data_IF_535027253637
#
_entry.id   IF_535027253637
#
_cell.length_a   1.000
_cell.length_b   1.000
_cell.length_c   1.000
_cell.angle_alpha   90.00
_cell.angle_beta   90.00
_cell.angle_gamma   90.00
#
_symmetry.space_group_name_H-M   'P 1'
#
loop_
_entity.id
_entity.type
_entity.pdbx_description
1 polymer ?
#
# COMPACT_ATOMS: atom_id res chain seq x y z
N UNK A 1 -8.38 -12.71 -14.27
CA UNK A 1 -8.69 -12.19 -12.80
C UNK A 1 -9.32 -12.69 -11.61
N UNK A 2 -8.79 -13.96 -11.32
CA UNK A 2 -9.91 -13.91 -9.91
C UNK A 2 -9.33 -14.17 -8.88
N UNK A 3 -7.40 -14.14 -8.92
CA UNK A 3 -6.70 -14.24 -7.50
C UNK A 3 -6.63 -13.25 -6.74
N UNK A 4 -7.32 -12.22 -7.16
CA UNK A 4 -6.29 -10.61 -6.30
C UNK A 4 -8.21 -10.31 -5.52
N UNK A 5 -9.16 -10.54 -5.89
CA UNK A 5 -9.98 -10.49 -5.40
C UNK A 5 -10.47 -11.71 -4.16
N UNK A 6 -10.07 -12.69 -4.72
CA UNK A 6 -10.12 -14.49 -3.28
C UNK A 6 -8.94 -13.98 -2.56
N UNK A 7 -7.96 -13.57 -2.55
CA UNK A 7 -6.99 -13.21 -2.16
C UNK A 7 -7.27 -11.94 -1.12
N UNK A 8 -7.89 -11.17 -1.11
CA UNK A 8 -8.63 -9.81 -0.80
C UNK A 8 -10.04 -10.46 0.56
N UNK A 9 -10.47 -11.29 0.03
CA UNK A 9 -11.55 -11.67 0.99
C UNK A 9 -11.14 -12.44 2.26
N UNK A 10 -10.14 -13.41 1.14
CA UNK A 10 -9.70 -14.55 2.73
C UNK A 10 -8.77 -13.52 3.95
N UNK A 11 -8.09 -12.17 3.16
CA UNK A 11 -7.07 -11.75 4.23
C UNK A 11 -8.55 -10.91 5.31
N UNK A 12 -9.46 -10.38 4.71
CA UNK A 12 -10.48 -9.96 5.60
C UNK A 12 -11.32 -10.48 6.04
N UNK A 13 -11.36 -12.05 6.56
CA UNK A 13 -11.83 -13.38 7.23
C UNK A 13 -11.09 -13.36 8.50
N UNK A 14 -10.01 -13.50 7.85
CA UNK A 14 -8.90 -13.73 9.23
C UNK A 14 -8.48 -12.70 10.36
N UNK A 15 -8.45 -11.45 9.39
CA UNK A 15 -8.48 -10.49 10.20
C UNK A 15 -9.98 -10.22 11.44
N UNK A 16 -11.16 -10.75 10.54
CA UNK A 16 -12.26 -10.63 11.46
C UNK A 16 -12.59 -11.96 12.59
N UNK A 17 -11.64 -12.98 12.12
CA UNK A 17 -11.67 -14.45 12.85
C UNK A 17 -10.78 -14.14 14.17
N UNK A 18 -9.34 -13.29 13.85
CA UNK A 18 -8.18 -13.00 14.69
C UNK A 18 -9.42 -12.05 15.80
N UNK A 19 -9.96 -11.05 15.50
CA UNK A 19 -10.07 -10.24 16.65
C UNK A 19 -11.84 -10.66 17.45
N UNK A 20 -12.34 -12.12 16.81
CA UNK A 20 -13.27 -12.56 17.42
C UNK A 20 -12.29 -13.69 18.30
N UNK A 21 -10.94 -14.21 17.93
CA UNK A 21 -10.29 -15.36 19.05
C UNK A 21 -10.67 -16.45 18.11
N UNK A 22 -10.96 -16.78 16.66
CA UNK A 22 -11.33 -17.77 16.12
C UNK A 22 -9.32 -18.20 15.47
N UNK A 23 -8.67 -16.88 15.39
CA UNK A 23 -7.23 -17.17 15.30
C UNK A 23 -6.05 -16.97 15.67
N UNK A 24 -4.74 -17.51 15.53
CA UNK A 24 -4.08 -17.22 16.44
C UNK A 24 -3.47 -15.98 15.64
N UNK A 25 -2.36 -14.91 16.40
CA UNK A 25 -1.44 -14.06 15.97
C UNK A 25 -0.64 -15.02 14.81
N UNK A 26 -0.52 -15.41 15.27
CA UNK A 26 0.90 -16.29 14.09
C UNK A 26 0.07 -16.96 12.78
N UNK A 27 -1.08 -17.19 13.04
CA UNK A 27 -1.88 -17.63 11.32
C UNK A 27 -2.37 -15.93 11.14
N UNK A 28 -2.41 -15.25 11.56
CA UNK A 28 -2.97 -13.71 11.21
C UNK A 28 -1.37 -13.22 10.66
N UNK A 29 -0.84 -13.29 11.22
CA UNK A 29 0.67 -12.82 10.88
C UNK A 29 1.35 -13.35 9.24
N UNK A 30 1.08 -15.14 9.40
CA UNK A 30 1.19 -15.62 8.00
C UNK A 30 0.33 -15.13 6.89
N UNK A 31 -0.99 -15.10 7.48
CA UNK A 31 -1.97 -14.84 5.90
C UNK A 31 -1.55 -13.21 5.56
N UNK A 32 -0.99 -12.29 6.51
CA UNK A 32 -0.64 -10.94 6.23
C UNK A 32 0.45 -11.18 5.11
N UNK A 33 1.63 -11.62 5.86
CA UNK A 33 2.42 -12.08 4.41
C UNK A 33 2.39 -12.34 3.57
N UNK A 34 1.73 -13.42 3.51
CA UNK A 34 0.91 -14.07 2.26
C UNK A 34 0.37 -13.17 1.25
N UNK A 35 -0.63 -12.26 1.65
CA UNK A 35 -1.29 -11.40 0.86
C UNK A 35 -0.62 -10.69 0.32
N UNK A 36 0.61 -10.04 1.37
CA UNK A 36 1.91 -8.86 0.67
C UNK A 36 2.19 -9.70 -0.93
N UNK A 37 2.90 -11.03 0.01
CA UNK A 37 3.54 -11.81 -1.48
C UNK A 37 2.62 -12.11 -2.68
N UNK A 38 1.43 -12.62 -2.63
CA UNK A 38 0.51 -12.01 -3.96
C UNK A 38 0.24 -10.77 -4.29
N UNK A 39 0.07 -9.88 -3.19
CA UNK A 39 0.01 -8.51 -4.55
C UNK A 39 1.27 -8.36 -5.13
N UNK A 40 2.83 -8.55 -4.64
CA UNK A 40 3.74 -8.37 -5.41
C UNK A 40 4.05 -8.89 -6.76
N UNK A 41 3.47 -10.10 -6.45
CA UNK A 41 3.41 -11.27 -7.64
C UNK A 41 2.06 -10.87 -8.96
N UNK A 42 1.05 -10.49 -8.14
CA UNK A 42 0.38 -9.69 -9.28
C UNK A 42 0.68 -8.72 -9.91
N UNK A 43 1.31 -7.49 -8.84
CA UNK A 43 1.99 -6.30 -9.37
C UNK A 43 3.00 -6.42 -10.60
N UNK A 44 4.14 -7.53 -10.73
CA UNK A 44 4.79 -7.68 -11.31
C UNK A 44 4.12 -8.43 -13.12
N UNK A 45 2.25 -8.67 -12.84
CA UNK A 45 1.76 -9.22 -14.06
C UNK A 45 0.84 -8.18 -14.57
N UNK A 46 0.95 -6.99 -13.92
CA UNK A 46 0.14 -6.10 -14.42
C UNK A 46 0.81 -5.59 -15.52
N UNK A 47 -0.07 -5.26 -16.68
CA UNK A 47 0.42 -4.52 -18.11
C UNK A 47 0.26 -2.94 -17.60
N UNK A 48 0.85 -1.70 -17.53
CA UNK A 48 0.33 -0.24 -17.40
C UNK A 48 -0.51 0.16 -18.96
N UNK A 49 -0.11 -0.70 -20.09
CA UNK A 49 -0.59 -0.51 -21.29
C UNK A 49 -1.90 -1.22 -21.58
N UNK A 50 -2.42 -1.89 -20.52
CA UNK A 50 -3.92 -2.56 -20.73
C UNK A 50 -4.76 -1.58 -19.85
N UNK A 51 -5.72 -0.91 -20.23
CA UNK A 51 -6.37 0.45 -19.45
C UNK A 51 -7.22 -0.74 -18.49
N UNK A 52 -7.54 -1.66 -18.54
CA UNK A 52 -8.27 -2.49 -17.06
C UNK A 52 -7.25 -2.73 -15.84
N UNK A 53 -6.21 -2.89 -16.73
CA UNK A 53 -4.99 -3.10 -15.07
C UNK A 53 -4.99 -1.85 -14.57
N UNK A 54 -4.86 -0.56 -14.92
CA UNK A 54 -4.49 0.86 -14.25
C UNK A 54 -5.00 1.15 -13.15
N UNK A 55 -6.43 0.84 -12.62
CA UNK A 55 -7.04 0.95 -11.52
C UNK A 55 -6.30 -0.03 -10.20
N UNK A 56 -6.44 -0.93 -10.84
CA UNK A 56 -5.63 -2.36 -10.34
C UNK A 56 -3.79 -1.30 -9.41
N UNK A 57 -3.03 -1.13 -10.38
CA UNK A 57 -1.73 -0.58 -10.18
C UNK A 57 -1.98 0.26 -9.42
N UNK A 58 -2.49 1.35 -9.60
CA UNK A 58 -2.88 2.46 -8.74
C UNK A 58 -3.39 2.21 -7.25
N UNK A 59 -3.90 1.06 -7.08
CA UNK A 59 -4.71 0.54 -5.99
C UNK A 59 -3.32 -0.09 -4.81
N UNK A 60 -2.28 -1.18 -5.58
CA UNK A 60 -1.22 -1.72 -5.27
C UNK A 60 -0.37 -0.46 -4.91
N UNK A 61 -0.01 -0.16 -5.88
CA UNK A 61 1.18 0.88 -5.30
C UNK A 61 0.78 2.39 -4.03
N UNK A 62 -0.24 2.22 -4.37
CA UNK A 62 -0.77 3.08 -2.39
C UNK A 62 -0.80 2.21 -1.75
N UNK A 63 -1.20 0.75 -1.95
CA UNK A 63 -0.91 -0.17 -0.67
C UNK A 63 0.51 -0.81 -0.40
N UNK A 64 1.39 -0.25 -1.13
CA UNK A 64 2.83 -0.95 -1.26
C UNK A 64 3.78 0.48 -0.87
N UNK A 65 3.31 1.22 -0.96
CA UNK A 65 4.36 2.50 -0.82
C UNK A 65 4.83 2.13 0.75
N UNK A 66 5.83 2.84 0.10
CA UNK A 66 7.19 3.05 1.31
C UNK A 66 6.75 3.83 2.13
N UNK A 67 6.65 4.14 3.21
CA UNK A 67 6.32 4.97 4.69
C UNK A 67 7.63 5.37 5.02
N UNK A 68 8.23 6.50 4.59
CA UNK A 68 9.05 6.99 4.78
C UNK A 68 9.24 8.27 6.14
N UNK A 69 9.63 8.45 7.59
CA UNK A 69 9.64 9.41 8.53
C UNK A 69 10.92 10.44 8.11
N UNK A 70 10.57 11.60 8.06
CA UNK A 70 11.30 13.00 7.81
C UNK A 70 11.52 13.32 9.22
N UNK A 71 12.59 14.00 9.53
CA UNK A 71 12.85 14.80 10.98
C UNK A 71 12.25 16.43 10.46
N UNK A 72 11.08 16.49 10.71
CA UNK A 72 10.14 17.50 10.87
C UNK A 72 8.91 17.58 11.24
N UNK A 73 8.23 18.53 11.78
CA UNK A 73 7.37 18.32 11.96
C UNK A 73 6.14 19.40 11.25
N UNK A 74 5.21 18.41 10.92
CA UNK A 74 4.11 19.10 9.60
C UNK A 74 3.37 20.30 10.48
N UNK A 75 3.14 20.45 12.04
CA UNK A 75 2.64 21.32 12.19
C UNK A 75 3.07 22.88 12.18
N UNK A 76 4.52 22.30 12.80
CA UNK A 76 5.07 23.46 13.19
C UNK A 76 5.73 24.32 11.71
N UNK A 77 5.95 23.38 10.71
CA UNK A 77 6.94 23.88 9.20
C UNK A 77 5.51 24.02 8.47
N UNK A 78 4.23 23.65 8.42
CA UNK A 78 3.54 23.11 7.78
C UNK A 78 2.20 23.08 7.73
N UNK A 79 1.56 24.08 8.80
CA UNK A 79 0.01 24.30 9.35
C UNK A 79 -1.22 24.45 8.45
N UNK A 80 -1.28 24.84 7.42
CA UNK A 80 -1.85 25.24 6.07
C UNK A 80 -1.80 23.95 5.00
N UNK A 81 -1.03 23.60 5.42
CA UNK A 81 -1.30 21.74 4.94
C UNK A 81 -2.39 20.44 5.53
N UNK A 82 -2.58 20.90 6.50
CA UNK A 82 -3.30 20.20 7.63
C UNK A 82 -4.28 20.88 7.87
N UNK A 83 -4.63 22.21 8.08
CA UNK A 83 -5.55 23.02 8.04
C UNK A 83 -6.94 23.52 7.12
N UNK A 84 -5.93 23.42 5.92
CA UNK A 84 -6.51 24.04 4.21
C UNK A 84 -6.30 22.97 3.00
N UNK A 85 -5.45 22.06 3.27
CA UNK A 85 -5.02 21.24 1.59
C UNK A 85 -4.10 21.90 1.15
N UNK A 86 -3.60 23.07 1.49
CA UNK A 86 -2.70 23.60 0.69
C UNK A 86 -1.26 22.55 0.35
N UNK A 87 -1.28 22.34 -0.99
CA UNK A 87 -0.53 21.87 -2.03
C UNK A 87 1.13 21.88 -1.83
N UNK A 88 2.30 21.34 -1.44
CA UNK A 88 3.62 21.53 -1.29
C UNK A 88 3.90 20.37 -2.01
N UNK A 89 4.88 20.94 -2.97
CA UNK A 89 6.13 20.19 -4.35
C UNK A 89 6.94 19.48 -2.78
N UNK A 90 6.76 18.30 -2.71
CA UNK A 90 7.85 17.05 -1.88
C UNK A 90 8.78 16.45 -3.14
N UNK A 91 9.88 16.68 -2.92
CA UNK A 91 11.49 16.10 -3.85
C UNK A 91 12.58 15.43 -3.04
N UNK A 92 12.32 14.26 -3.61
CA UNK A 92 14.24 14.23 -3.05
C UNK A 92 15.39 15.01 -3.37
N UNK A 93 16.09 15.55 -2.56
CA UNK A 93 17.21 16.49 -3.09
C UNK A 93 18.35 15.80 -3.83
N UNK A 94 18.37 14.38 -3.92
CA UNK A 94 19.22 13.98 -4.47
C UNK A 94 18.74 12.67 -5.17
N UNK A 95 19.70 11.72 -6.40
CA UNK A 95 18.77 10.68 -6.69
C UNK A 95 17.79 10.92 -8.00
N UNK A 96 17.53 11.91 -8.41
CA UNK A 96 15.96 12.33 -9.72
C UNK A 96 16.95 11.73 -10.86
N UNK A 97 17.57 10.61 -10.92
CA UNK A 97 18.92 10.35 -12.36
C UNK A 97 19.02 8.74 -12.45
N UNK A 98 18.75 8.16 -11.13
CA UNK A 98 18.92 6.34 -10.88
C UNK A 98 17.70 5.68 -10.97
N UNK A 99 17.01 6.05 -12.19
CA UNK A 99 15.62 5.06 -12.30
C UNK A 99 15.24 4.74 -13.83
N UNK A 100 16.39 4.61 -14.31
CA UNK A 100 16.41 3.78 -15.38
C UNK A 100 16.90 2.32 -15.18
#
# INVERSE_FOLDING_TARGET
>A
MNGCTTARWTWHDIHIGYSSGTFSLQERAWAEQLYLSMCHEVQKQLDPQNRAHRPIIDELQERMADKMYVNFSLFQSMPDAWGIDQLFPVLPLEGAGSGA
#
